data_IF_603200145042
#
_entry.id   IF_603200145042
#
_cell.length_a   1.000
_cell.length_b   1.000
_cell.length_c   1.000
_cell.angle_alpha   90.00
_cell.angle_beta   90.00
_cell.angle_gamma   90.00
#
_symmetry.space_group_name_H-M   'P 1'
#
loop_
_entity.id
_entity.type
_entity.pdbx_description
1 polymer ?
#
# COMPACT_ATOMS: atom_id res chain seq x y z
N UNK A 1 15.86 -11.70 0.46
CA UNK A 1 16.19 -12.14 -0.72
C UNK A 1 16.09 -11.22 -2.22
N UNK A 2 16.78 -10.59 -2.71
CA UNK A 2 16.21 -9.76 -3.97
C UNK A 2 15.81 -10.75 -5.09
N UNK A 3 14.80 -10.44 -5.99
CA UNK A 3 15.15 -11.82 -7.47
C UNK A 3 15.98 -11.21 -8.14
N UNK A 4 16.83 -10.22 -8.08
CA UNK A 4 17.90 -9.79 -9.33
C UNK A 4 18.66 -9.38 -8.42
N UNK A 5 19.97 -9.29 -8.59
CA UNK A 5 21.21 -8.60 -8.09
C UNK A 5 21.92 -7.95 -9.17
N UNK A 6 21.55 -8.06 -10.39
CA UNK A 6 22.31 -7.18 -11.55
C UNK A 6 21.55 -6.68 -12.39
N UNK A 7 21.79 -5.41 -12.89
CA UNK A 7 20.94 -4.25 -13.20
C UNK A 7 19.23 -4.75 -13.16
N UNK A 8 18.76 -3.48 -12.44
CA UNK A 8 17.24 -3.16 -12.57
C UNK A 8 16.18 -3.81 -12.56
N UNK A 9 16.10 -4.56 -12.14
CA UNK A 9 15.19 -5.73 -12.08
C UNK A 9 13.48 -5.23 -12.08
N UNK A 10 12.82 -5.32 -13.66
CA UNK A 10 11.79 -5.44 -13.42
C UNK A 10 10.88 -6.65 -13.13
N UNK A 11 9.65 -5.98 -12.39
CA UNK A 11 8.92 -7.14 -11.19
C UNK A 11 9.31 -7.24 -10.09
N UNK A 12 8.44 -8.06 -9.15
CA UNK A 12 8.54 -8.21 -7.92
C UNK A 12 7.87 -7.08 -6.89
N UNK A 13 6.50 -7.09 -8.18
CA UNK A 13 5.21 -6.50 -7.29
C UNK A 13 4.82 -7.46 -6.42
N UNK A 14 3.72 -6.81 -5.36
CA UNK A 14 2.90 -8.08 -4.42
C UNK A 14 1.64 -8.49 -4.93
N UNK A 15 1.20 -7.89 -5.02
CA UNK A 15 -0.13 -8.13 -5.83
C UNK A 15 -0.20 -6.98 -6.92
N UNK A 16 -0.27 -7.69 -8.61
CA UNK A 16 -0.30 -7.07 -9.45
C UNK A 16 -1.69 -7.37 -10.26
N UNK A 17 -2.55 -6.46 -10.77
CA UNK A 17 -4.12 -6.13 -11.73
C UNK A 17 -3.18 -6.01 -12.68
N UNK A 18 -2.94 -7.01 -13.74
CA UNK A 18 -2.15 -6.50 -15.04
C UNK A 18 -3.62 -5.92 -15.92
N UNK A 19 -2.97 -5.48 -16.92
CA UNK A 19 -4.60 -4.75 -17.72
C UNK A 19 -5.41 -6.06 -18.35
N UNK A 20 -6.67 -5.23 -18.13
CA UNK A 20 -8.45 -5.47 -17.92
C UNK A 20 -8.82 -6.43 -17.13
N UNK A 21 -7.92 -5.98 -15.78
CA UNK A 21 -8.17 -7.12 -14.39
C UNK A 21 -9.44 -5.84 -14.42
N UNK A 22 -10.73 -6.28 -13.81
CA UNK A 22 -12.02 -5.64 -13.88
C UNK A 22 -12.79 -6.37 -12.80
N UNK A 23 -13.46 -5.92 -11.66
CA UNK A 23 -14.78 -6.19 -10.52
C UNK A 23 -13.61 -7.14 -9.73
N UNK A 24 -12.66 -7.29 -9.52
CA UNK A 24 -11.89 -7.82 -8.51
C UNK A 24 -11.47 -7.30 -7.13
N UNK A 25 -11.71 -8.01 -6.47
CA UNK A 25 -11.46 -7.96 -5.01
C UNK A 25 -10.34 -8.40 -3.94
N UNK A 26 -9.60 -7.68 -3.99
CA UNK A 26 -7.98 -7.87 -3.49
C UNK A 26 -8.65 -7.15 -1.84
N UNK A 27 -8.34 -8.39 -0.62
CA UNK A 27 -9.21 -7.99 0.62
C UNK A 27 -8.62 -8.11 1.33
N UNK A 28 -7.92 -8.20 2.75
CA UNK A 28 -7.10 -8.68 4.26
C UNK A 28 -6.23 -9.39 3.64
N UNK A 29 -5.46 -9.09 2.77
CA UNK A 29 -4.30 -8.95 2.41
C UNK A 29 -2.87 -8.56 3.29
N UNK A 30 -1.90 -9.25 3.87
CA UNK A 30 -0.26 -8.98 3.99
C UNK A 30 0.37 -9.07 3.16
N UNK A 31 1.18 -7.91 2.29
CA UNK A 31 2.04 -7.62 1.56
C UNK A 31 3.74 -6.65 1.93
N UNK A 32 4.60 -7.60 1.83
CA UNK A 32 5.31 -6.57 2.50
C UNK A 32 7.00 -7.30 1.74
N UNK A 33 8.23 -6.02 2.30
CA UNK A 33 9.30 -6.47 1.55
C UNK A 33 9.09 -6.84 -0.40
N UNK A 34 8.12 -6.73 -0.83
CA UNK A 34 8.68 -6.70 -2.17
C UNK A 34 9.41 -5.24 -2.81
N UNK A 35 9.79 -6.17 -4.25
CA UNK A 35 11.23 -5.25 -4.50
C UNK A 35 10.50 -4.55 -5.56
N UNK A 36 9.77 -4.02 -5.70
CA UNK A 36 8.67 -3.20 -5.94
C UNK A 36 7.82 -2.54 -4.92
N UNK A 37 6.40 -2.49 -5.86
CA UNK A 37 5.71 -2.16 -5.25
C UNK A 37 4.54 -3.15 -4.53
N UNK A 38 4.10 -2.94 -2.86
CA UNK A 38 3.00 -4.02 -2.66
C UNK A 38 1.79 -4.19 -3.22
N UNK A 39 1.24 -3.04 -3.90
CA UNK A 39 0.16 -2.98 -4.66
C UNK A 39 0.46 -2.08 -6.01
N UNK A 40 0.08 -2.83 -7.04
CA UNK A 40 0.18 -2.39 -8.70
C UNK A 40 -1.23 -2.52 -9.22
N UNK A 41 -1.96 -1.39 -9.09
CA UNK A 41 -3.29 -1.40 -10.36
C UNK A 41 -2.72 -0.67 -11.67
N UNK A 42 -2.41 -2.08 -12.88
CA UNK A 42 -2.51 -1.57 -14.16
C UNK A 42 -4.03 -0.84 -14.49
N UNK A 43 -4.21 -1.32 -16.06
CA UNK A 43 -5.38 -0.87 -16.50
C UNK A 43 -6.57 -2.07 -16.32
N UNK A 44 -7.75 -1.03 -15.50
CA UNK A 44 -8.70 -1.73 -15.15
C UNK A 44 -10.20 -1.05 -14.36
N UNK A 45 -10.83 -1.75 -14.22
CA UNK A 45 -12.32 -1.25 -13.24
C UNK A 45 -12.71 -1.59 -13.02
N UNK A 46 -13.06 -0.99 -11.80
CA UNK A 46 -13.97 -1.47 -10.51
C UNK A 46 -13.30 -2.27 -9.71
N UNK A 47 -12.31 -2.07 -9.40
CA UNK A 47 -11.63 -3.21 -8.57
C UNK A 47 -11.70 -2.12 -6.98
N UNK A 48 -11.55 -3.26 -6.11
CA UNK A 48 -11.68 -3.26 -4.78
C UNK A 48 -10.56 -3.43 -4.18
N UNK A 49 -10.03 -2.69 -3.27
CA UNK A 49 -8.27 -2.85 -2.26
C UNK A 49 -8.91 -2.64 -0.79
N UNK A 50 -9.36 -3.32 0.03
CA UNK A 50 -9.86 -3.15 1.08
C UNK A 50 -9.40 -4.18 1.96
N UNK A 51 -9.05 -3.46 2.91
CA UNK A 51 -8.43 -3.84 4.73
C UNK A 51 -7.24 -4.52 4.56
N UNK A 52 -6.33 -4.57 3.45
CA UNK A 52 -5.12 -4.75 3.26
C UNK A 52 -4.03 -4.12 3.78
N UNK A 53 -2.40 -4.88 4.55
CA UNK A 53 -1.24 -4.00 4.81
C UNK A 53 -0.52 -4.79 4.11
N UNK A 54 -0.10 -2.99 3.48
CA UNK A 54 1.07 -2.87 2.25
C UNK A 54 1.95 -2.22 3.08
N UNK A 55 3.47 -3.02 3.43
CA UNK A 55 4.67 -2.93 4.05
C UNK A 55 5.74 -2.47 3.70
N UNK A 56 7.03 -1.56 3.88
CA UNK A 56 8.14 -1.92 3.94
C UNK A 56 8.71 -2.78 2.22
N UNK A 57 7.76 -2.24 1.16
CA UNK A 57 8.35 -2.75 -0.07
C UNK A 57 9.47 -1.64 -0.67
N UNK A 58 10.37 -1.79 -1.47
CA UNK A 58 11.39 -1.10 -1.86
C UNK A 58 11.17 -0.10 -2.65
N UNK A 59 10.39 -0.21 -3.88
CA UNK A 59 9.91 1.22 -4.72
C UNK A 59 8.46 1.86 -4.44
N UNK A 60 8.91 2.15 -3.21
CA UNK A 60 7.18 2.62 -2.46
C UNK A 60 5.91 1.53 -2.33
N UNK A 61 4.91 2.13 -1.96
CA UNK A 61 4.06 0.85 -1.48
C UNK A 61 3.23 0.76 -2.40
N UNK A 62 2.76 1.82 -3.24
CA UNK A 62 1.01 1.37 -4.17
C UNK A 62 1.69 1.86 -5.60
N UNK A 63 1.28 1.70 -6.54
CA UNK A 63 1.65 2.29 -7.96
C UNK A 63 0.28 1.85 -8.50
N UNK A 64 -0.75 2.89 -8.86
CA UNK A 64 -1.67 2.58 -9.52
C UNK A 64 -1.20 3.60 -11.70
N UNK A 65 -1.35 3.05 -12.34
CA UNK A 65 -0.93 3.67 -13.63
C UNK A 65 -1.65 4.18 -14.54
N UNK A 66 -2.12 5.02 -15.09
CA UNK A 66 -2.69 5.60 -15.65
C UNK A 66 -2.42 5.90 -17.51
N UNK A 67 -3.44 5.36 -18.20
CA UNK A 67 -3.51 5.78 -19.84
C UNK A 67 -4.95 5.88 -20.41
N UNK A 68 -6.39 5.58 -19.71
CA UNK A 68 -7.40 5.87 -20.20
C UNK A 68 -8.21 6.01 -18.95
N UNK A 69 -9.42 6.82 -19.69
CA UNK A 69 -11.20 7.67 -19.11
C UNK A 69 -11.48 6.92 -18.29
N UNK A 70 -11.64 5.44 -18.14
CA UNK A 70 -12.81 4.42 -17.49
C UNK A 70 -12.08 3.73 -16.63
N UNK A 71 -11.49 4.18 -15.91
CA UNK A 71 -10.92 3.21 -14.37
C UNK A 71 -10.79 3.54 -13.36
N UNK A 72 -11.36 2.65 -12.39
CA UNK A 72 -11.90 3.00 -11.05
C UNK A 72 -11.26 1.66 -10.35
N UNK A 73 -10.31 2.02 -9.50
CA UNK A 73 -9.88 1.54 -8.16
C UNK A 73 -10.35 2.28 -6.82
N UNK A 74 -11.66 1.71 -6.09
CA UNK A 74 -11.91 1.48 -5.11
C UNK A 74 -10.47 1.14 -3.90
N UNK A 75 -9.61 2.14 -2.99
CA UNK A 75 -8.74 1.76 -1.95
C UNK A 75 -9.41 2.66 -1.00
N UNK A 76 -9.50 1.89 0.04
CA UNK A 76 -10.62 2.25 0.75
C UNK A 76 -10.14 0.99 2.59
N UNK A 77 -9.90 1.65 3.59
CA UNK A 77 -9.77 1.22 4.74
C UNK A 77 -7.89 0.25 4.78
N UNK A 78 -7.31 0.41 4.33
CA UNK A 78 -6.12 -0.08 4.41
C UNK A 78 -5.11 0.32 5.35
N UNK A 79 -4.38 -0.53 5.78
CA UNK A 79 -2.81 0.13 6.34
C UNK A 79 -1.65 0.31 5.46
N UNK A 80 -1.06 1.31 4.86
CA UNK A 80 0.08 1.58 4.07
C UNK A 80 1.47 2.14 5.43
N UNK A 81 2.14 1.06 4.99
CA UNK A 81 3.17 2.02 5.84
C UNK A 81 4.66 1.95 4.72
N UNK A 82 5.69 2.41 4.75
CA UNK A 82 6.96 2.81 4.61
C UNK A 82 7.93 2.63 5.02
N UNK A 83 8.97 2.22 5.38
CA UNK A 83 10.51 3.38 5.80
C UNK A 83 11.72 4.10 4.87
N UNK A 84 11.23 5.48 4.64
CA UNK A 84 11.81 6.49 3.60
C UNK A 84 11.57 5.76 2.44
N UNK A 85 10.14 5.76 1.66
CA UNK A 85 9.76 5.40 0.32
C UNK A 85 8.41 5.95 0.15
N UNK A 86 8.10 6.37 -0.90
CA UNK A 86 6.41 7.13 -1.42
C UNK A 86 5.91 5.53 -0.87
N UNK A 87 4.62 6.49 -0.48
CA UNK A 87 3.37 5.96 -0.22
C UNK A 87 2.72 5.59 -1.51
N UNK A 88 2.67 6.43 -2.67
CA UNK A 88 1.90 6.31 -3.71
C UNK A 88 3.08 6.54 -4.77
N UNK A 89 3.80 5.19 -5.28
CA UNK A 89 4.61 5.40 -6.69
C UNK A 89 4.33 6.24 -7.24
N UNK A 90 2.78 5.78 -7.77
CA UNK A 90 1.94 7.17 -8.88
C UNK A 90 0.90 6.75 -8.45
N UNK A 91 -0.35 7.68 -8.46
CA UNK A 91 -1.44 8.39 -8.28
C UNK A 91 -2.02 8.13 -9.64
N UNK A 92 -3.39 8.09 -9.86
CA UNK A 92 -4.54 8.12 -10.66
C UNK A 92 -5.64 9.14 -10.46
N UNK A 93 -6.23 9.98 -11.04
CA UNK A 93 -7.11 10.41 -10.81
C UNK A 93 -8.64 9.74 -10.81
N UNK A 94 -8.25 8.71 -11.04
CA UNK A 94 -9.42 7.27 -11.25
C UNK A 94 -9.33 6.43 -10.03
N UNK A 95 -8.31 7.00 -9.05
CA UNK A 95 -8.33 6.10 -7.65
C UNK A 95 -9.35 6.76 -6.90
N UNK A 96 -9.77 5.78 -6.08
CA UNK A 96 -10.49 6.85 -4.61
C UNK A 96 -10.31 6.18 -3.58
N UNK A 97 -9.43 7.00 -3.18
CA UNK A 97 -8.39 6.95 -1.97
C UNK A 97 -8.87 7.50 -0.76
N UNK A 98 -9.78 6.51 0.36
CA UNK A 98 -10.14 6.89 1.11
C UNK A 98 -10.17 5.77 2.79
N UNK A 99 -10.17 6.58 3.59
CA UNK A 99 -10.04 5.77 4.86
C UNK A 99 -9.24 5.05 4.97
N UNK A 100 -8.23 4.87 5.00
CA UNK A 100 -6.70 4.27 4.71
C UNK A 100 -5.65 5.09 5.75
N UNK A 101 -4.88 4.31 6.76
CA UNK A 101 -4.12 4.93 7.19
C UNK A 101 -2.69 4.65 7.02
N UNK A 102 -2.10 5.95 7.04
CA UNK A 102 -0.59 5.65 6.41
C UNK A 102 0.40 6.58 7.28
N UNK A 103 1.50 6.13 6.85
CA UNK A 103 3.03 5.94 8.29
C UNK A 103 4.01 5.65 6.88
N UNK A 104 5.35 6.34 7.65
CA UNK A 104 6.57 6.16 7.54
C UNK A 104 7.26 5.95 8.18
N UNK A 105 8.52 5.11 8.53
CA UNK A 105 9.00 4.73 9.89
C UNK A 105 10.17 5.66 9.90
N UNK A 106 10.78 5.96 9.35
CA UNK A 106 12.12 6.85 8.89
C UNK A 106 11.28 8.65 8.93
N UNK A 107 10.10 8.87 8.26
CA UNK A 107 9.59 10.23 8.16
C UNK A 107 8.24 10.37 9.19
N UNK A 108 8.40 9.67 9.87
CA UNK A 108 6.77 9.97 10.83
C UNK A 108 5.81 10.02 9.61
N UNK A 109 4.96 11.44 10.46
CA UNK A 109 3.77 12.00 9.59
C UNK A 109 4.59 12.96 8.31
N UNK A 110 5.50 12.80 7.83
CA UNK A 110 6.25 13.96 6.97
C UNK A 110 6.07 12.80 5.74
N UNK A 111 4.83 12.07 5.40
CA UNK A 111 5.07 10.71 4.11
C UNK A 111 4.92 11.29 2.78
N UNK A 112 5.38 10.83 1.89
CA UNK A 112 5.69 11.73 0.39
C UNK A 112 4.32 10.39 -0.07
N UNK A 113 4.60 11.09 -1.14
CA UNK A 113 3.89 10.53 -2.54
C UNK A 113 4.15 11.15 -3.72
N UNK A 114 4.78 10.12 -4.87
CA UNK A 114 5.42 10.58 -6.02
C UNK A 114 6.17 9.76 -6.94
N UNK A 115 7.77 9.73 -7.19
CA UNK A 115 7.93 8.96 -8.09
C UNK A 115 9.31 8.22 -6.80
N UNK A 116 9.11 6.85 -7.18
CA UNK A 116 9.90 6.10 -6.07
C UNK A 116 11.30 6.49 -5.79
N UNK A 117 12.09 7.18 -6.54
CA UNK A 117 12.90 8.26 -6.51
C UNK A 117 13.00 8.87 -5.85
N UNK A 118 11.73 9.99 -5.19
CA UNK A 118 11.70 11.24 -4.57
C UNK A 118 11.79 12.49 -4.55
N UNK A 119 12.03 12.48 -6.38
CA UNK A 119 12.95 13.37 -6.98
C UNK A 119 11.53 14.24 -6.96
N UNK A 120 9.81 14.08 -7.35
CA UNK A 120 8.99 14.75 -7.68
C UNK A 120 8.29 14.73 -6.92
N UNK A 121 8.17 14.06 -5.38
CA UNK A 121 7.14 13.58 -4.07
C UNK A 121 6.57 15.03 -3.36
N UNK A 122 5.51 14.59 -3.21
CA UNK A 122 4.28 15.43 -2.87
C UNK A 122 4.29 14.97 -1.45
N UNK A 123 3.58 16.20 -0.40
CA UNK A 123 3.66 15.87 0.60
C UNK A 123 1.81 15.43 1.29
N UNK A 124 1.55 15.16 2.07
CA UNK A 124 -0.18 15.05 2.74
C UNK A 124 -0.95 16.39 2.38
N UNK A 125 -0.63 17.83 2.32
CA UNK A 125 -1.57 18.78 1.74
C UNK A 125 -1.52 18.60 0.69
N UNK A 126 -0.37 18.98 -0.22
CA UNK A 126 -0.69 18.44 -1.42
C UNK A 126 -1.85 17.25 -2.29
N UNK A 127 -1.08 16.12 -1.48
CA UNK A 127 -1.79 15.04 -1.79
C UNK A 127 -3.43 15.13 -2.01
N UNK A 128 -3.90 15.56 -0.45
CA UNK A 128 -5.20 15.72 -0.18
C UNK A 128 -5.91 17.10 -0.75
N UNK A 129 -5.16 18.17 -1.56
CA UNK A 129 -5.58 19.21 -2.50
C UNK A 129 -6.15 18.47 -3.75
N UNK A 130 -5.10 17.32 -4.05
CA UNK A 130 -5.51 16.74 -5.35
C UNK A 130 -6.69 15.13 -5.26
N UNK A 131 -7.51 14.83 -4.02
CA UNK A 131 -8.63 14.52 -3.73
C UNK A 131 -7.75 13.29 -3.26
N UNK A 132 -6.13 12.88 -2.47
CA UNK A 132 -5.89 11.84 -2.35
C UNK A 132 -6.06 12.09 -0.85
N UNK A 133 -5.64 11.07 0.02
CA UNK A 133 -5.53 10.97 1.35
C UNK A 133 -6.88 11.59 1.94
N UNK A 134 -7.94 11.02 1.19
CA UNK A 134 -8.98 11.43 1.66
C UNK A 134 -9.46 10.79 3.23
N UNK A 135 -10.21 11.48 3.91
CA UNK A 135 -10.36 11.40 5.60
C UNK A 135 -9.33 9.99 6.06
N UNK A 136 -7.89 10.18 5.71
CA UNK A 136 -7.03 9.62 5.74
C UNK A 136 -6.64 9.76 7.42
N UNK A 137 -6.10 8.82 8.07
CA UNK A 137 -5.29 8.71 9.37
C UNK A 137 -3.74 8.61 8.91
N UNK A 138 -3.11 9.63 9.46
CA UNK A 138 -1.70 9.93 9.41
C UNK A 138 -1.32 9.40 10.79
N UNK A 139 -0.62 8.37 11.03
CA UNK A 139 -0.38 7.78 12.54
C UNK A 139 0.50 6.36 12.38
N UNK A 140 1.32 6.65 13.67
CA UNK A 140 1.72 4.74 13.67
C UNK A 140 0.44 4.15 13.84
N UNK A 141 0.34 2.80 13.17
CA UNK A 141 -0.48 2.02 13.46
C UNK A 141 -0.12 1.06 14.48
N UNK A 142 1.26 1.04 15.28
CA UNK A 142 1.34 0.17 16.46
C UNK A 142 1.50 -1.75 16.16
N UNK A 143 2.61 -1.62 14.80
CA UNK A 143 2.96 -2.88 14.90
C UNK A 143 3.73 -3.43 15.69
N UNK A 144 3.58 -4.54 16.79
CA UNK A 144 4.30 -5.87 17.60
C UNK A 144 5.65 -5.29 17.46
N UNK A 145 5.78 -6.05 16.31
CA UNK A 145 7.57 -5.49 15.69
C UNK A 145 7.53 -5.56 14.29
N UNK A 146 7.44 -4.52 13.46
CA UNK A 146 7.53 -4.56 12.29
C UNK A 146 8.91 -4.76 11.64
N UNK A 147 10.26 -4.74 12.56
CA UNK A 147 11.42 -4.77 11.89
C UNK A 147 11.21 -6.94 12.07
N UNK A 148 10.48 -7.39 12.84
CA UNK A 148 10.82 -8.85 12.31
C UNK A 148 9.37 -9.23 11.76
N UNK A 149 8.82 -8.70 10.93
CA UNK A 149 8.06 -8.77 10.55
C UNK A 149 6.76 -9.39 11.00
N UNK A 150 6.34 -8.36 12.08
CA UNK A 150 5.44 -8.98 13.30
C UNK A 150 4.35 -7.90 13.13
N UNK A 151 3.63 -7.45 11.88
CA UNK A 151 2.08 -7.14 11.49
C UNK A 151 1.25 -7.04 12.68
N UNK A 152 1.52 -7.59 13.84
CA UNK A 152 0.15 -8.23 14.25
C UNK A 152 -0.29 -6.36 15.12
N UNK A 153 -1.05 -5.71 15.43
CA UNK A 153 -1.70 -4.80 15.72
C UNK A 153 -1.78 -4.62 17.56
N UNK A 154 -0.82 -3.36 18.04
CA UNK A 154 -0.80 -3.64 19.45
C UNK A 154 -3.02 -3.48 19.83
N UNK A 155 -2.92 -3.46 20.91
CA UNK A 155 -4.49 -3.43 21.36
C UNK A 155 -4.96 -1.96 21.99
N UNK A 156 -3.83 -0.96 21.82
CA UNK A 156 -4.33 0.33 21.67
C UNK A 156 -3.91 1.10 19.94
N UNK A 157 -3.97 0.40 19.07
CA UNK A 157 -3.41 0.32 17.51
C UNK A 157 -4.97 2.09 17.50
N UNK A 158 -3.92 2.76 16.77
CA UNK A 158 -5.16 3.96 16.25
C UNK A 158 -5.81 3.40 15.04
N UNK A 159 -5.47 2.24 14.19
CA UNK A 159 -5.77 1.56 13.13
C UNK A 159 -7.30 1.08 13.51
N UNK A 160 -7.39 -0.15 14.56
CA UNK A 160 -8.55 -0.13 14.97
C UNK A 160 -9.71 0.59 15.29
N UNK A 161 -9.79 1.80 16.36
CA UNK A 161 -10.19 2.98 16.62
C UNK A 161 -10.33 3.84 15.34
N UNK A 162 -9.61 3.78 14.20
CA UNK A 162 -10.10 4.40 13.26
C UNK A 162 -10.81 3.62 12.29
N UNK A 163 -11.22 2.28 12.60
CA UNK A 163 -12.29 1.38 11.31
C UNK A 163 -11.55 -0.02 11.21
N UNK A 164 -10.35 -0.01 11.09
CA UNK A 164 -9.93 -1.33 10.26
C UNK A 164 -10.21 -2.36 11.28
N UNK A 165 -10.50 -2.98 10.37
CA UNK A 165 -10.59 -5.00 11.11
C UNK A 165 -9.89 -5.64 11.13
N UNK A 166 -8.86 -6.03 12.20
CA UNK A 166 -7.84 -7.04 12.26
C UNK A 166 -8.28 -8.04 11.74
N UNK A 167 -7.27 -9.03 11.50
CA UNK A 167 -7.86 -10.28 10.86
C UNK A 167 -6.15 -10.98 11.15
N UNK A 168 -5.86 -12.56 11.11
CA UNK A 168 -5.09 -13.44 11.33
C UNK A 168 -4.80 -13.80 10.29
N UNK A 169 -3.40 -12.99 9.94
CA UNK A 169 -2.49 -13.29 8.68
C UNK A 169 -1.86 -14.64 8.99
N UNK A 170 -1.46 -15.02 10.80
CA UNK A 170 -1.23 -16.40 10.82
C UNK A 170 -1.58 -17.46 10.20
N UNK A 171 -2.88 -17.52 9.60
CA UNK A 171 -3.77 -18.55 8.84
C UNK A 171 -3.33 -18.98 7.32
N UNK A 172 -2.61 -18.07 7.00
CA UNK A 172 -2.25 -17.66 6.02
C UNK A 172 -0.91 -18.95 5.36
N UNK A 173 -0.41 -18.98 4.20
CA UNK A 173 0.32 -19.80 4.04
C UNK A 173 -0.15 -21.79 4.11
N UNK A 174 1.07 -22.88 3.90
CA UNK A 174 0.20 -24.21 3.38
C UNK A 174 -0.07 -24.50 5.23
N UNK A 175 -0.96 -25.17 5.14
CA UNK A 175 -1.08 -26.12 6.55
C UNK A 175 0.28 -27.32 6.32
N UNK A 176 0.44 -27.09 5.76
CA UNK A 176 1.68 -28.62 5.43
C UNK A 176 3.34 -28.21 5.97
N UNK A 177 3.52 -29.17 7.50
CA UNK A 177 4.91 -28.63 7.79
C UNK A 177 5.56 -29.21 6.78
N UNK A 178 6.94 -28.60 6.12
CA UNK A 178 8.10 -29.56 5.01
C UNK A 178 8.92 -29.94 6.37
#
# INVERSE_FOLDING_TARGET
MEADSGQGGYGGWGIYLDEGSSNISVKNNLVYECGSQGFHQHYGENNHVTGNIFALNKEGQIQVSNRDINRSVYFDGNIVVANNQTIFSSASDAQHDDNNLYWDYTRQKLIKSGNAEMIKAHGVLWMRSHSYYNDALIADPLFKNIENHDFTLAENSPATSFGFQPWNYLNAGTLTKF
#
